data_IF_414806836607
#
_entry.id   IF_414806836607
#
_cell.length_a   1.000
_cell.length_b   1.000
_cell.length_c   1.000
_cell.angle_alpha   90.00
_cell.angle_beta   90.00
_cell.angle_gamma   90.00
#
_symmetry.space_group_name_H-M   'P 1'
#
loop_
_entity.id
_entity.type
_entity.pdbx_description
1 polymer ?
#
# COMPACT_ATOMS: atom_id res chain seq x y z
N UNK A 1 8.88 0.25 6.30
CA UNK A 1 8.78 1.55 5.87
C UNK A 1 6.95 1.72 6.23
N UNK A 2 6.39 1.32 5.54
CA UNK A 2 4.82 1.77 6.04
C UNK A 2 4.34 2.55 6.33
N UNK A 3 4.86 1.58 8.02
CA UNK A 3 4.44 2.24 9.75
C UNK A 3 4.97 3.69 9.66
N UNK A 4 6.14 3.75 9.27
CA UNK A 4 6.30 5.55 9.82
C UNK A 4 6.23 6.20 8.89
N UNK A 5 5.52 6.29 7.49
CA UNK A 5 4.89 6.88 6.89
C UNK A 5 3.75 7.16 7.39
N UNK A 6 2.73 6.12 7.82
CA UNK A 6 1.31 6.56 8.24
C UNK A 6 1.91 7.29 9.62
N UNK A 7 3.05 7.05 10.62
CA UNK A 7 2.91 7.68 11.87
C UNK A 7 2.91 9.21 11.41
N UNK A 8 4.18 9.62 10.41
CA UNK A 8 4.18 11.07 9.53
C UNK A 8 3.32 12.06 9.08
N UNK A 9 2.20 11.01 8.97
CA UNK A 9 0.92 11.87 8.75
C UNK A 9 0.42 11.27 7.18
N UNK A 10 1.06 10.53 7.19
CA UNK A 10 0.70 10.29 5.08
C UNK A 10 -0.34 9.53 5.22
N UNK A 11 -1.30 9.78 4.05
CA UNK A 11 -2.27 8.30 3.66
C UNK A 11 -1.66 7.84 2.45
N UNK A 12 -1.34 6.04 2.88
CA UNK A 12 -0.69 5.36 2.65
C UNK A 12 -2.27 3.91 1.71
N UNK A 13 -1.59 3.95 0.31
CA UNK A 13 -2.15 2.50 -0.17
C UNK A 13 -1.16 1.73 -0.44
N UNK A 14 -1.43 0.74 0.55
CA UNK A 14 -0.50 -0.36 0.59
C UNK A 14 -0.73 -1.55 -0.12
N UNK A 15 0.13 -1.88 -1.00
CA UNK A 15 -0.14 -2.78 -1.87
C UNK A 15 0.58 -3.76 -1.71
N UNK A 16 0.25 -5.26 -1.62
CA UNK A 16 0.77 -6.60 -1.63
C UNK A 16 -0.17 -7.67 -2.08
N UNK A 17 0.83 -9.04 -2.26
CA UNK A 17 -0.31 -10.25 -2.89
C UNK A 17 -1.16 -10.32 -1.90
N UNK A 18 -0.55 -10.38 -0.46
CA UNK A 18 -1.25 -11.14 0.56
C UNK A 18 -2.33 -9.65 1.75
N UNK A 19 -3.74 -9.20 0.90
CA UNK A 19 -4.47 -8.63 1.25
C UNK A 19 -4.33 -8.57 3.47
N UNK A 20 -4.15 -9.62 4.25
CA UNK A 20 -4.24 -9.82 5.33
C UNK A 20 -3.10 -9.18 5.97
N UNK A 21 -1.63 -9.70 5.04
CA UNK A 21 -0.23 -9.13 5.73
C UNK A 21 -0.45 -7.34 5.39
N UNK A 22 -0.86 -6.99 4.36
CA UNK A 22 -1.30 -5.29 4.79
C UNK A 22 -2.66 -5.06 5.35
N UNK A 23 -3.22 -5.76 5.83
CA UNK A 23 -3.93 -5.19 7.09
C UNK A 23 -3.26 -5.16 8.47
N UNK A 24 -2.62 -6.10 8.40
CA UNK A 24 -2.21 -6.32 10.16
C UNK A 24 -0.19 -5.66 9.83
N UNK A 25 0.26 -5.20 8.88
CA UNK A 25 0.80 -3.93 8.65
C UNK A 25 0.47 -2.44 8.97
N UNK A 26 -1.24 -2.10 8.43
CA UNK A 26 -1.77 -0.99 9.01
C UNK A 26 -2.14 -0.77 10.22
N UNK A 27 -2.87 -1.89 10.55
CA UNK A 27 -2.87 -2.00 12.25
C UNK A 27 -2.14 -2.12 13.45
N UNK A 28 -1.05 -2.50 12.75
CA UNK A 28 0.61 -2.21 13.77
C UNK A 28 0.49 -1.07 13.64
N UNK A 29 0.68 -0.21 12.90
CA UNK A 29 0.74 1.33 13.01
C UNK A 29 0.25 1.78 13.50
N UNK A 30 -0.58 1.39 14.23
CA UNK A 30 -2.21 2.14 14.72
C UNK A 30 -3.12 3.12 14.39
N UNK A 31 -3.25 3.08 13.07
CA UNK A 31 -3.64 3.81 11.89
C UNK A 31 -4.77 2.80 11.17
N UNK A 32 -5.94 3.63 11.68
CA UNK A 32 -7.36 3.24 10.54
C UNK A 32 -8.01 3.94 9.76
N UNK A 33 -8.87 3.48 9.00
CA UNK A 33 -9.52 4.33 8.11
C UNK A 33 -9.03 5.23 7.05
N UNK A 34 -9.12 6.01 6.17
CA UNK A 34 -8.84 6.31 4.81
C UNK A 34 -7.51 7.03 4.69
N UNK A 35 -6.40 7.16 5.84
CA UNK A 35 -5.20 7.08 5.70
C UNK A 35 -5.07 5.40 5.84
N UNK A 36 -4.95 4.62 5.59
CA UNK A 36 -4.42 3.03 5.55
C UNK A 36 -5.10 2.41 4.41
N UNK A 37 -4.94 2.39 3.12
CA UNK A 37 -5.90 1.23 2.28
C UNK A 37 -5.20 0.41 1.68
N UNK A 38 -5.77 -0.74 2.09
CA UNK A 38 -5.36 -2.10 1.98
C UNK A 38 -5.43 -2.06 0.42
N UNK A 39 -5.13 -2.67 -0.35
CA UNK A 39 -5.34 -3.36 -1.92
C UNK A 39 -4.14 -4.55 -2.52
N UNK A 40 -5.51 -5.58 -2.00
CA UNK A 40 -4.20 -6.98 -2.85
C UNK A 40 -4.18 -6.63 -4.37
N UNK A 41 -2.56 -6.80 -4.57
CA UNK A 41 -1.87 -6.37 -5.85
C UNK A 41 -1.02 -7.54 -6.14
N UNK A 42 -1.25 -8.21 -7.21
CA UNK A 42 0.39 -8.42 -7.67
C UNK A 42 1.06 -7.56 -8.27
N UNK A 43 2.08 -6.92 -8.28
CA UNK A 43 2.93 -5.64 -8.83
C UNK A 43 3.34 -6.32 -10.69
N UNK A 44 3.52 -7.53 -11.10
CA UNK A 44 3.27 -8.56 -12.08
C UNK A 44 2.54 -7.75 -13.46
N UNK A 45 0.76 -8.17 -12.58
CA UNK A 45 -0.08 -7.51 -13.35
C UNK A 45 -0.23 -6.17 -13.84
N UNK A 46 -0.37 -6.21 -15.15
CA UNK A 46 -0.88 -4.80 -15.70
C UNK A 46 -2.28 -3.97 -14.98
N UNK A 47 -3.10 -5.35 -15.17
CA UNK A 47 -4.40 -4.89 -14.64
C UNK A 47 -4.24 -4.43 -12.69
N UNK A 48 -3.69 -5.06 -12.17
CA UNK A 48 -3.52 -4.51 -10.61
C UNK A 48 -2.98 -3.35 -10.61
N UNK A 49 -1.43 -3.37 -11.51
CA UNK A 49 -1.00 -1.99 -11.20
C UNK A 49 -1.82 -0.74 -11.54
N UNK A 50 -2.78 -0.67 -12.84
CA UNK A 50 -4.18 0.18 -12.95
C UNK A 50 -5.18 0.64 -11.65
N UNK A 51 -5.36 -0.65 -11.33
CA UNK A 51 -6.28 -0.66 -10.44
C UNK A 51 -5.59 0.33 -9.40
N UNK A 52 -4.27 -0.40 -8.69
CA UNK A 52 -3.55 0.41 -7.24
C UNK A 52 -3.12 1.80 -7.47
N UNK A 53 -3.15 2.07 -8.88
CA UNK A 53 -2.82 3.78 -9.57
C UNK A 53 -4.38 4.21 -9.59
N UNK A 54 -5.74 3.66 -9.88
CA UNK A 54 -6.93 4.53 -9.60
C UNK A 54 -7.07 4.86 -8.46
N UNK A 55 -7.16 3.43 -7.55
CA UNK A 55 -7.25 3.41 -5.68
C UNK A 55 -6.55 4.71 -5.19
N UNK A 56 -5.06 4.77 -5.65
CA UNK A 56 -4.54 6.09 -4.85
C UNK A 56 -5.21 7.45 -5.30
N UNK A 57 -5.23 7.06 -6.69
CA UNK A 57 -6.21 9.00 -7.13
C UNK A 57 -7.09 9.24 -6.70
N UNK A 58 -8.38 8.04 -5.62
CA UNK A 58 -9.38 8.39 -5.02
C UNK A 58 -9.11 9.14 -3.63
N UNK A 59 -8.15 9.02 -3.02
CA UNK A 59 -7.48 9.38 -1.85
C UNK A 59 -6.34 10.90 -1.92
N UNK A 60 -6.28 11.29 -3.67
CA UNK A 60 -5.66 12.32 -3.72
C UNK A 60 -4.25 12.18 -5.05
N UNK A 61 -3.64 13.40 -4.71
CA UNK A 61 -2.94 13.58 -5.61
C UNK A 61 -1.33 12.12 -5.45
N UNK A 62 -1.14 11.59 -6.19
CA UNK A 62 -0.23 10.79 -5.95
C UNK A 62 1.34 11.25 -5.44
N UNK A 63 1.95 11.25 -4.33
CA UNK A 63 2.78 12.19 -4.49
C UNK A 63 4.42 11.48 -4.31
N UNK A 64 4.23 9.85 -3.69
CA UNK A 64 5.19 9.04 -3.70
C UNK A 64 5.05 7.86 -4.01
N UNK A 65 6.18 6.77 -4.34
CA UNK A 65 5.62 5.97 -4.92
C UNK A 65 6.83 4.64 -3.96
N UNK A 66 7.10 4.26 -3.48
CA UNK A 66 8.10 3.32 -3.08
C UNK A 66 7.55 1.52 -3.33
N UNK A 67 8.46 1.85 -4.45
CA UNK A 67 8.47 -0.49 -5.04
C UNK A 67 9.80 -1.08 -4.04
N UNK A 68 8.72 -1.82 -2.83
CA UNK A 68 9.31 -2.26 -2.36
C UNK A 68 9.18 -4.12 -2.36
N UNK A 69 8.30 -4.08 -3.47
CA UNK A 69 7.64 -5.53 -3.74
C UNK A 69 9.15 -6.08 -4.15
N UNK A 70 9.61 -7.40 -3.35
CA UNK A 70 10.79 -8.04 -3.62
C UNK A 70 10.57 -9.44 -3.11
N UNK A 71 11.06 -10.23 -4.05
CA UNK A 71 11.89 -12.03 -3.46
C UNK A 71 13.16 -12.44 -3.47
N UNK A 72 13.61 -12.83 -2.13
CA UNK A 72 15.06 -13.13 -2.34
C UNK A 72 14.93 -14.53 -3.01
N UNK A 73 16.02 -14.28 -3.92
CA UNK A 73 16.07 -15.78 -4.27
C UNK A 73 17.17 -16.43 -3.52
N UNK A 74 16.98 -17.85 -2.49
CA UNK A 74 19.01 -18.35 -2.56
C UNK A 74 18.60 -18.98 -3.44
#
# INVERSE_FOLDING_TARGET
MAHRLLADGFCCVLADLSADAAKESAESAGVHGDRAVVVECDIRSAQDRDRLIDTAAEHGQLFALVNNAGIARM
#
